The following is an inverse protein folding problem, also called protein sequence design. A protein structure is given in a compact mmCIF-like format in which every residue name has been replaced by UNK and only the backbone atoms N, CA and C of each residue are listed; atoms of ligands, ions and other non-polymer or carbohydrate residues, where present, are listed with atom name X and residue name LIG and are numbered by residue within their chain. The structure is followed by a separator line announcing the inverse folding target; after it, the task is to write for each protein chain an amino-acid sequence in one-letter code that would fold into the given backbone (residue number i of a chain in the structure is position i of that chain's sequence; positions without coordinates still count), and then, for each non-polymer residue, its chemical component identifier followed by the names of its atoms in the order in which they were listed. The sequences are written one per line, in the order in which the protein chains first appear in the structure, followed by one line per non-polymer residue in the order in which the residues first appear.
data_IF_140712787649
#
_entry.id   IF_140712787649
#
_cell.length_a   1.000
_cell.length_b   1.000
_cell.length_c   1.000
_cell.angle_alpha   90.00
_cell.angle_beta   90.00
_cell.angle_gamma   90.00
#
_symmetry.space_group_name_H-M   'P 1'
#
loop_
_entity.id
_entity.type
_entity.pdbx_description
1 polymer ?
#
# COMPACT_ATOMS: atom_id res chain seq x y z
N UNK A 1 8.37 -20.25 -11.94
CA UNK A 1 8.66 -18.89 -12.24
C UNK A 1 8.29 -18.56 -10.87
N UNK A 2 9.18 -17.82 -10.59
CA UNK A 2 9.46 -17.05 -8.79
C UNK A 2 8.84 -15.84 -9.09
N UNK A 3 8.16 -15.19 -7.79
CA UNK A 3 7.62 -13.95 -8.05
C UNK A 3 9.06 -12.89 -8.24
N UNK A 4 9.59 -13.13 -7.72
CA UNK A 4 11.30 -12.60 -8.14
C UNK A 4 11.53 -12.02 -9.52
N UNK A 5 11.65 -13.35 -10.40
CA UNK A 5 11.66 -12.90 -11.92
C UNK A 5 10.02 -12.36 -12.65
N UNK A 6 9.16 -12.22 -11.82
CA UNK A 6 8.04 -11.48 -13.13
C UNK A 6 8.43 -10.00 -11.98
N UNK A 7 8.68 -9.72 -11.27
CA UNK A 7 9.05 -8.51 -11.09
C UNK A 7 9.82 -7.70 -11.68
N UNK A 8 11.17 -8.33 -12.07
CA UNK A 8 12.05 -8.07 -12.91
C UNK A 8 11.92 -7.80 -14.29
N UNK A 9 10.77 -8.92 -14.88
CA UNK A 9 9.98 -8.62 -16.46
C UNK A 9 9.00 -7.68 -16.31
N UNK A 10 8.31 -7.26 -14.88
CA UNK A 10 7.35 -6.18 -15.23
C UNK A 10 8.26 -5.08 -15.31
N UNK A 11 9.67 -4.79 -14.95
CA UNK A 11 10.35 -3.34 -14.90
C UNK A 11 10.44 -3.32 -16.49
N UNK A 12 11.32 -4.95 -16.82
CA UNK A 12 11.46 -4.65 -18.30
C UNK A 12 10.86 -3.81 -19.17
N UNK A 13 9.26 -4.78 -18.65
CA UNK A 13 8.39 -4.31 -20.04
C UNK A 13 7.86 -3.15 -19.59
N UNK A 14 8.25 -1.97 -18.52
CA UNK A 14 7.67 -0.98 -18.43
C UNK A 14 6.35 -0.73 -17.36
N UNK A 15 6.85 -1.51 -16.46
CA UNK A 15 5.78 -1.27 -15.18
C UNK A 15 5.55 0.04 -14.49
N UNK A 16 5.06 0.92 -14.55
CA UNK A 16 5.05 1.80 -13.36
C UNK A 16 5.16 2.10 -12.32
N UNK A 17 4.70 0.56 -11.46
CA UNK A 17 5.24 0.40 -9.88
C UNK A 17 5.57 -0.99 -10.02
N UNK A 18 6.93 -1.37 -9.20
CA UNK A 18 6.51 -2.32 -8.70
C UNK A 18 6.57 -2.78 -6.78
N UNK A 19 6.26 -4.05 -7.14
CA UNK A 19 5.85 -3.82 -4.67
C UNK A 19 6.52 -5.12 -4.33
N UNK A 20 7.35 -4.88 -3.79
CA UNK A 20 7.84 -5.68 -2.75
C UNK A 20 8.00 -5.92 -1.63
N UNK A 21 8.00 -7.16 -0.41
CA UNK A 21 7.63 -7.03 0.51
C UNK A 21 8.99 -7.18 1.44
N UNK A 22 8.80 -5.81 2.41
CA UNK A 22 10.02 -5.64 3.50
C UNK A 22 11.36 -6.45 3.89
N UNK A 23 9.99 -7.95 4.10
CA UNK A 23 10.84 -9.40 4.50
C UNK A 23 11.72 -9.75 3.33
N UNK A 24 11.38 -9.70 2.46
CA UNK A 24 12.23 -9.93 1.09
C UNK A 24 13.43 -9.99 1.30
N UNK A 25 14.74 -11.03 0.94
CA UNK A 25 16.26 -10.63 1.08
C UNK A 25 16.70 -10.10 0.78
N UNK A 26 17.67 -9.39 0.79
CA UNK A 26 18.07 -8.12 0.86
C UNK A 26 19.16 -7.94 -0.36
N UNK A 27 19.31 -9.48 -0.69
CA UNK A 27 20.02 -9.44 -2.43
C UNK A 27 19.01 -9.52 -3.17
N UNK A 28 17.88 -9.85 -3.03
CA UNK A 28 16.86 -9.79 -3.95
C UNK A 28 16.31 -8.71 -4.23
N UNK A 29 16.43 -7.43 -3.46
CA UNK A 29 15.67 -5.97 -3.62
C UNK A 29 17.02 -5.88 -4.23
N UNK A 30 17.88 -5.60 -4.02
CA UNK A 30 19.22 -5.21 -4.64
C UNK A 30 19.41 -5.41 -6.22
N UNK A 31 18.82 -6.38 -6.70
CA UNK A 31 18.83 -7.41 -7.94
C UNK A 31 17.56 -6.06 -8.66
N UNK A 32 16.55 -5.83 -7.84
CA UNK A 32 15.10 -5.49 -8.56
C UNK A 32 15.60 -3.77 -8.73
N UNK A 33 16.43 -3.39 -7.62
CA UNK A 33 16.76 -1.62 -7.90
C UNK A 33 17.73 -1.47 -8.87
N UNK A 34 18.56 -2.61 -9.06
CA UNK A 34 19.14 -2.83 -10.16
C UNK A 34 18.99 -2.95 -11.54
N UNK A 35 17.94 -3.85 -11.85
CA UNK A 35 17.29 -3.47 -13.12
C UNK A 35 16.34 -2.35 -12.95
N UNK A 36 15.37 -1.93 -11.97
CA UNK A 36 15.08 -0.37 -12.27
C UNK A 36 16.31 0.64 -12.96
N UNK A 37 17.07 0.58 -12.13
CA UNK A 37 18.54 1.75 -12.51
C UNK A 37 18.83 1.20 -13.59
N UNK A 38 18.87 0.05 -14.24
CA UNK A 38 19.06 -0.39 -15.64
C UNK A 38 18.05 0.63 -16.76
N UNK A 39 17.11 0.49 -16.45
CA UNK A 39 15.74 0.94 -16.93
C UNK A 39 15.42 2.34 -16.62
N UNK A 40 16.64 3.41 -16.30
CA UNK A 40 16.37 4.94 -16.28
C UNK A 40 15.56 5.15 -15.33
N UNK A 41 15.06 4.03 -14.05
CA UNK A 41 13.87 5.04 -12.67
C UNK A 41 12.67 4.98 -13.59
N UNK A 42 12.37 4.62 -14.61
CA UNK A 42 10.98 4.75 -15.25
C UNK A 42 10.05 4.10 -14.30
N UNK A 43 10.58 2.50 -13.87
CA UNK A 43 9.56 1.74 -12.40
C UNK A 43 9.79 2.58 -11.31
N UNK A 44 8.66 2.77 -11.04
CA UNK A 44 9.00 3.60 -9.22
C UNK A 44 8.50 2.04 -8.58
N UNK A 45 9.12 2.03 -7.16
CA UNK A 45 8.54 0.63 -6.18
C UNK A 45 8.28 0.93 -5.10
N UNK A 46 7.18 0.03 -4.24
CA UNK A 46 6.28 -0.20 -3.39
C UNK A 46 7.44 -0.96 -2.57
N UNK A 47 7.91 -0.51 -0.98
CA UNK A 47 8.35 -1.57 0.09
C UNK A 47 7.16 -1.36 1.15
N UNK A 48 6.05 -2.88 0.62
CA UNK A 48 5.31 -3.28 2.01
C UNK A 48 5.38 -3.95 2.81
N UNK A 49 4.64 -4.23 3.95
CA UNK A 49 4.85 -4.98 5.01
C UNK A 49 2.95 -4.99 4.84
N UNK A 50 2.53 -6.40 5.44
CA UNK A 50 1.50 -6.97 5.23
C UNK A 50 1.62 -8.10 7.20
N UNK A 51 0.60 -7.35 7.95
CA UNK A 51 -0.01 -7.81 9.07
C UNK A 51 -1.46 -8.90 9.07
N UNK A 52 -1.19 -10.06 9.04
CA UNK A 52 -2.52 -10.70 8.91
C UNK A 52 -3.48 -11.18 9.81
N UNK A 53 -2.38 -10.84 11.21
CA UNK A 53 -2.58 -11.34 12.31
C UNK A 53 -3.76 -10.37 12.83
N UNK A 54 -3.45 -9.08 12.81
CA UNK A 54 -4.04 -7.92 13.55
C UNK A 54 -3.71 -6.28 13.10
N UNK A 55 -4.50 -5.33 13.81
CA UNK A 55 -3.43 -4.25 13.94
C UNK A 55 -2.77 -3.80 15.25
N UNK A 56 -1.74 -4.00 15.07
CA UNK A 56 -0.43 -3.12 16.21
C UNK A 56 -1.15 -1.86 16.57
N UNK A 57 0.25 -1.52 18.00
CA UNK A 57 -0.69 -0.38 18.56
C UNK A 57 0.50 1.24 17.80
N UNK A 58 0.30 1.90 17.47
CA UNK A 58 0.65 3.39 17.17
C UNK A 58 2.09 3.19 16.74
N UNK A 59 2.38 3.00 17.71
CA UNK A 59 4.22 2.87 17.78
C UNK A 59 5.09 1.37 17.07
N UNK A 60 4.23 0.53 17.22
CA UNK A 60 4.70 -0.67 16.48
C UNK A 60 4.46 0.06 14.88
N UNK A 61 3.44 0.56 14.52
CA UNK A 61 3.11 1.18 13.05
C UNK A 61 4.16 1.80 12.39
N UNK A 62 4.79 2.44 13.41
CA UNK A 62 5.53 3.93 13.39
C UNK A 62 6.72 3.13 13.08
N UNK A 63 7.32 2.02 14.38
CA UNK A 63 8.28 1.77 13.41
C UNK A 63 8.55 0.71 12.53
N UNK A 64 7.56 0.10 12.65
CA UNK A 64 7.14 -0.96 11.16
C UNK A 64 7.24 0.41 9.73
N UNK A 65 6.68 1.18 9.74
CA UNK A 65 6.88 2.49 8.65
C UNK A 65 8.03 2.55 8.34
N UNK A 66 9.07 2.86 9.69
CA UNK A 66 10.22 3.67 9.47
C UNK A 66 11.42 2.29 8.77
N UNK A 67 10.74 1.23 9.10
CA UNK A 67 11.62 0.14 9.04
C UNK A 67 12.18 0.24 7.43
N UNK A 68 10.60 -0.09 6.56
CA UNK A 68 9.92 -0.13 5.24
C UNK A 68 10.24 1.25 4.66
N UNK A 69 10.28 2.28 5.46
CA UNK A 69 10.96 3.97 4.65
C UNK A 69 12.81 3.56 4.14
N UNK A 70 13.59 3.00 5.61
CA UNK A 70 14.92 2.78 5.53
C UNK A 70 15.39 1.92 3.95
N UNK A 71 14.37 0.91 3.71
CA UNK A 71 14.67 0.22 2.65
C UNK A 71 15.18 1.21 1.62
N UNK A 72 14.42 2.27 1.06
CA UNK A 72 14.22 2.60 0.33
C UNK A 72 13.43 3.41 -0.48
N UNK A 73 12.40 2.33 -0.73
CA UNK A 73 11.55 2.42 -2.02
C UNK A 73 10.57 3.91 -2.06
N UNK A 74 10.17 4.56 -3.23
CA UNK A 74 9.65 5.20 -3.48
C UNK A 74 8.00 5.54 -2.71
N UNK A 75 7.39 4.55 -2.57
CA UNK A 75 6.16 4.69 -1.43
C UNK A 75 6.16 3.20 -0.34
N UNK A 76 6.64 3.74 0.71
CA UNK A 76 5.85 2.50 1.91
C UNK A 76 4.24 2.26 2.10
N UNK A 77 3.91 0.54 1.78
CA UNK A 77 2.58 0.19 2.33
C UNK A 77 2.51 -0.31 3.07
N UNK A 78 1.77 0.15 4.13
CA UNK A 78 1.24 -0.84 5.61
C UNK A 78 -0.06 -1.09 5.37
N UNK A 79 -0.23 -2.83 5.37
CA UNK A 79 -1.50 -3.24 5.26
C UNK A 79 -1.52 -4.23 6.80
N UNK A 80 -2.37 -3.88 6.83
CA UNK A 80 -2.78 -4.62 8.30
C UNK A 80 -4.08 -5.44 8.44
N UNK A 81 -4.87 -6.30 9.30
CA UNK A 81 -5.74 -6.75 9.11
C UNK A 81 -7.33 -6.02 10.37
N UNK A 82 -7.90 -5.53 9.98
CA UNK A 82 -8.71 -4.81 11.03
C UNK A 82 -9.49 -6.10 12.23
N UNK A 83 -9.61 -5.78 13.00
CA UNK A 83 -10.25 -6.64 13.86
C UNK A 83 -11.70 -5.61 14.42
N UNK A 84 -11.47 -4.48 14.86
CA UNK A 84 -12.37 -3.22 15.38
C UNK A 84 -12.33 -2.37 14.32
N UNK A 85 -13.21 -1.71 14.42
CA UNK A 85 -13.33 -0.03 13.82
C UNK A 85 -12.47 0.84 14.25
N UNK A 86 -11.65 1.13 15.35
CA UNK A 86 -10.81 1.70 15.93
C UNK A 86 -9.40 1.35 15.26
N UNK A 87 -9.23 -0.31 14.90
CA UNK A 87 -7.89 -0.18 13.98
C UNK A 87 -7.85 0.49 12.69
N UNK A 88 -8.81 1.13 12.18
CA UNK A 88 -8.71 1.98 10.97
C UNK A 88 -7.90 3.12 11.27
N UNK A 89 -8.05 4.14 12.59
CA UNK A 89 -7.51 5.05 12.94
C UNK A 89 -6.26 5.19 13.34
N UNK A 90 -5.77 3.91 13.67
CA UNK A 90 -4.65 3.51 13.84
C UNK A 90 -3.45 3.69 13.04
N UNK A 91 -4.31 2.85 11.75
CA UNK A 91 -3.31 3.05 10.75
C UNK A 91 -3.38 4.26 9.54
N UNK A 92 -4.93 5.00 9.91
CA UNK A 92 -5.05 5.92 8.93
C UNK A 92 -4.03 7.13 9.47
N UNK A 93 -3.52 7.02 10.79
CA UNK A 93 -2.54 7.87 11.56
C UNK A 93 -1.07 7.54 11.15
N UNK A 94 -0.75 6.68 10.44
CA UNK A 94 0.52 6.74 10.05
C UNK A 94 0.51 8.01 8.36
N UNK A 95 -0.22 8.12 8.07
CA UNK A 95 -0.50 9.26 6.48
C UNK A 95 0.07 10.28 6.95
N UNK A 96 -0.81 11.00 8.31
CA UNK A 96 0.11 12.61 8.58
C UNK A 96 1.24 11.95 9.48
N UNK A 97 2.09 10.86 10.06
CA UNK A 97 2.97 10.57 10.05
C UNK A 97 3.78 10.41 8.73
N UNK A 98 3.52 9.95 8.06
CA UNK A 98 4.61 9.67 6.68
C UNK A 98 4.70 11.00 6.18
N UNK A 99 3.53 11.67 6.03
CA UNK A 99 3.82 13.14 5.77
C UNK A 99 4.83 14.24 6.08
N UNK A 100 4.33 14.44 7.45
CA UNK A 100 5.65 14.81 8.13
C UNK A 100 7.12 14.34 8.06
N UNK A 101 7.27 13.11 7.57
CA UNK A 101 8.56 13.23 6.78
C UNK A 101 8.79 12.82 5.70
N UNK A 102 8.09 13.38 4.98
CA UNK A 102 8.71 13.70 3.26
C UNK A 102 8.44 12.27 2.54
N UNK A 103 7.70 11.53 3.13
CA UNK A 103 7.30 9.83 2.41
C UNK A 103 5.83 9.84 2.00
N UNK A 104 5.85 9.43 0.82
CA UNK A 104 4.35 8.65 0.21
C UNK A 104 3.83 7.46 0.81
N UNK A 105 2.84 7.04 1.17
CA UNK A 105 2.30 6.04 1.75
C UNK A 105 0.97 5.68 1.35
N UNK A 106 0.85 4.17 0.87
CA UNK A 106 0.16 3.25 1.19
C UNK A 106 -0.70 2.77 3.01
N UNK A 107 -1.70 2.85 3.20
CA UNK A 107 -1.85 2.75 4.40
C UNK A 107 -3.39 2.08 4.61
N UNK A 108 -3.73 0.70 4.86
CA UNK A 108 -4.80 0.07 5.06
C UNK A 108 -5.03 -0.90 5.86
N UNK A 109 -6.58 -1.37 5.91
CA UNK A 109 -6.85 -2.32 6.97
C UNK A 109 -7.88 -3.71 6.15
N UNK A 110 -7.31 -4.74 5.77
CA UNK A 110 -8.27 -5.60 5.64
C UNK A 110 -9.34 -5.92 6.31
N UNK A 111 -10.48 -7.02 6.04
CA UNK A 111 -11.42 -7.54 6.58
C UNK A 111 -12.39 -6.94 6.42
N UNK A 112 -13.54 -6.82 7.10
CA UNK A 112 -15.04 -6.16 6.54
C UNK A 112 -14.83 -4.85 7.48
N UNK A 113 -14.12 -4.99 9.09
CA UNK A 113 -13.88 -4.14 9.90
C UNK A 113 -12.89 -2.51 8.99
N UNK A 114 -11.85 -3.19 8.12
CA UNK A 114 -11.07 -2.79 7.25
C UNK A 114 -11.80 -1.42 6.34
N UNK A 115 -12.97 -2.17 6.23
CA UNK A 115 -13.37 -1.25 4.36
C UNK A 115 -13.13 0.41 4.60
N UNK A 116 -12.75 1.44 5.57
CA UNK A 116 -13.37 2.10 5.71
C UNK A 116 -12.07 3.04 5.73
N UNK A 117 -11.24 2.31 6.17
CA UNK A 117 -9.75 2.32 5.78
C UNK A 117 -9.28 3.11 4.30
N UNK A 118 -9.63 1.82 3.09
CA UNK A 118 -9.60 1.71 1.87
C UNK A 118 -10.72 3.31 1.47
N UNK A 119 -11.84 4.12 1.97
CA UNK A 119 -12.48 5.01 1.61
C UNK A 119 -11.59 6.18 2.35
N UNK A 120 -10.94 6.37 2.97
CA UNK A 120 -10.54 7.13 3.99
C UNK A 120 -9.50 7.79 3.65
N UNK A 121 -8.00 6.66 3.37
CA UNK A 121 -6.47 7.13 3.14
C UNK A 121 -6.59 7.55 2.13
N UNK A 122 -7.02 7.60 0.56
CA UNK A 122 -7.01 8.50 -0.21
C UNK A 122 -7.62 10.33 -0.10
N UNK A 123 -8.33 10.28 0.94
CA UNK A 123 -8.81 12.04 1.54
C UNK A 123 -7.95 12.51 2.53
N UNK A 124 -7.31 11.39 3.28
CA UNK A 124 -6.20 12.01 3.95
C UNK A 124 -4.60 12.61 3.13
N UNK A 125 -4.14 12.11 2.05
CA UNK A 125 -3.50 12.01 1.03
C UNK A 125 -2.68 10.71 1.25
N UNK A 126 -3.20 9.58 1.44
CA UNK A 126 -2.35 8.45 0.73
C UNK A 126 -1.88 8.72 -0.51
N UNK A 127 -1.03 7.71 -1.33
CA UNK A 127 -0.66 7.43 -2.39
C UNK A 127 -2.26 7.22 -3.81
N UNK A 128 -2.79 5.97 -3.13
CA UNK A 128 -3.81 5.49 -3.70
C UNK A 128 -4.41 4.34 -2.57
N UNK A 129 -5.47 4.07 -2.35
CA UNK A 129 -6.54 2.67 -2.74
C UNK A 129 -6.83 1.61 -3.23
N UNK A 130 -6.78 0.70 -3.13
CA UNK A 130 -7.57 -0.44 -4.39
C UNK A 130 -8.61 -0.82 -4.36
N UNK A 131 -9.17 -0.98 -5.11
CA UNK A 131 -11.01 -1.17 -5.45
C UNK A 131 -10.72 -3.24 -6.35
N UNK A 132 -11.99 -3.95 -6.39
CA UNK A 132 -12.19 -4.75 -7.46
C UNK A 132 -12.75 -4.34 -8.19
N UNK A 133 -12.86 -5.06 -9.40
CA UNK A 133 -13.26 -4.19 -10.64
C UNK A 133 -15.10 -5.05 -10.49
N UNK A 134 -14.81 -6.11 -9.89
CA UNK A 134 -16.14 -6.75 -9.64
C UNK A 134 -16.26 -6.98 -8.35
N UNK A 135 -17.72 -7.39 -8.17
CA UNK A 135 -17.95 -7.97 -6.45
C UNK A 135 -17.47 -9.83 -6.80
N UNK A 136 -16.80 -10.35 -6.21
CA UNK A 136 -16.27 -11.77 -6.07
C UNK A 136 -15.01 -11.83 -6.76
N UNK A 137 -14.18 -10.85 -7.29
CA UNK A 137 -12.92 -10.67 -7.58
C UNK A 137 -12.12 -10.03 -6.82
N UNK A 138 -12.28 -9.74 -6.00
CA UNK A 138 -11.43 -9.06 -4.44
C UNK A 138 -10.01 -9.89 -4.53
N UNK A 139 -8.75 -9.12 -4.25
CA UNK A 139 -7.89 -10.03 -4.29
C UNK A 139 -7.53 -9.32 -2.77
N UNK A 140 -7.87 -8.71 -2.30
CA UNK A 140 -7.78 -8.88 -0.54
C UNK A 140 -9.29 -8.78 0.01
N UNK A 141 -9.58 -9.38 1.84
CA UNK A 141 -10.80 -9.16 2.36
C UNK A 141 -11.12 -7.61 2.50
N UNK A 142 -12.00 -7.44 2.14
CA UNK A 142 -12.68 -6.24 2.99
C UNK A 142 -12.50 -5.13 1.66
N UNK A 143 -11.92 -5.26 0.33
CA UNK A 143 -12.02 -4.32 -0.66
C UNK A 143 -13.14 -4.22 -1.40
N UNK A 144 -13.77 -3.10 -1.45
CA UNK A 144 -15.15 -2.03 -2.54
C UNK A 144 -15.08 -2.52 -3.84
N UNK A 145 -15.87 -2.54 -4.93
CA UNK A 145 -15.87 -2.36 -6.02
C UNK A 145 -15.73 -0.95 -6.28
N UNK A 146 -14.72 -0.81 -7.51
CA UNK A 146 -14.64 0.80 -8.03
C UNK A 146 -15.73 1.63 -8.20
N UNK A 147 -16.66 0.88 -8.53
CA UNK A 147 -18.14 1.54 -8.25
C UNK A 147 -18.52 1.78 -7.14
N UNK A 148 -18.73 1.12 -6.31
CA UNK A 148 -18.89 1.45 -4.97
C UNK A 148 -17.92 2.55 -4.24
N UNK A 149 -16.68 2.64 -4.90
CA UNK A 149 -15.78 3.74 -4.04
C UNK A 149 -15.88 5.00 -5.08
N UNK A 150 -16.28 4.82 -6.38
CA UNK A 150 -17.16 6.21 -6.57
C UNK A 150 -18.22 6.57 -6.25
N UNK A 151 -19.26 5.84 -6.33
CA UNK A 151 -20.19 5.87 -5.79
C UNK A 151 -19.90 6.81 -4.06
N UNK A 152 -19.13 6.56 -3.49
CA UNK A 152 -18.96 6.86 -1.70
C UNK A 152 -18.44 8.21 -1.89
N UNK A 153 -17.34 8.41 -3.20
CA UNK A 153 -16.77 9.64 -3.54
C UNK A 153 -17.48 10.47 -3.87
N UNK A 154 -18.20 10.55 -4.61
CA UNK A 154 -19.35 11.08 -4.98
C UNK A 154 -20.37 11.92 -3.79
N UNK A 155 -20.87 11.13 -3.56
CA UNK A 155 -21.44 11.23 -1.90
C UNK A 155 -21.02 12.00 -0.80
N UNK A 156 -19.66 11.85 -0.58
CA UNK A 156 -18.87 12.64 -0.01
C UNK A 156 -18.17 13.87 -0.70
N UNK A 157 -18.64 14.16 -2.19
CA UNK A 157 -18.24 15.95 -2.63
C UNK A 157 -17.22 15.64 -2.94
N UNK A 158 -16.34 14.31 -2.94
CA UNK A 158 -14.78 14.71 -3.24
C UNK A 158 -14.56 13.88 -4.69
N UNK A 159 -15.50 13.22 -5.83
CA UNK A 159 -15.37 12.57 -6.96
C UNK A 159 -14.70 13.73 -7.94
N UNK A 160 -14.59 14.67 -8.06
CA UNK A 160 -13.95 15.47 -9.49
C UNK A 160 -13.23 16.55 -9.08
N UNK A 161 -11.82 15.82 -8.74
CA UNK A 161 -10.50 16.19 -8.73
C UNK A 161 -9.42 15.25 -9.73
#
# INVERSE_FOLDING_TARGET
MCIRDRLKDAVTLGADYVDIEAGTEKYLIGELVAQIEKHHHRTRWIVSSHDFSGTPPDEALQKRFDACSRIGGDIVKIVTHAHAMEDNLRVLGLIPYARNKGRAIIALCMGEQGKISRVMAPLLGAAWSYASLEKGTESAPGQLTAEEMKLIYKLLGTGER
#
